data_IF_522439187606
#
_entry.id   IF_522439187606
#
_cell.length_a   1.000
_cell.length_b   1.000
_cell.length_c   1.000
_cell.angle_alpha   90.00
_cell.angle_beta   90.00
_cell.angle_gamma   90.00
#
_symmetry.space_group_name_H-M   'P 1'
#
loop_
_entity.id
_entity.type
_entity.pdbx_description
1 polymer ?
#
# COMPACT_ATOMS: atom_id res chain seq x y z
N UNK A 1 11.86 -50.46 7.39
CA UNK A 1 11.46 -49.74 8.12
C UNK A 1 11.57 -48.23 8.06
N UNK A 2 12.35 -47.86 9.60
CA UNK A 2 12.82 -46.99 9.56
C UNK A 2 13.38 -46.01 8.25
N UNK A 3 14.42 -46.28 7.45
CA UNK A 3 14.19 -45.41 6.16
C UNK A 3 13.36 -44.88 5.07
N UNK A 4 12.28 -45.93 5.18
CA UNK A 4 10.86 -46.01 4.55
C UNK A 4 10.04 -44.61 4.94
N UNK A 5 9.98 -44.37 6.14
CA UNK A 5 9.99 -43.33 7.01
C UNK A 5 10.52 -42.13 6.54
N UNK A 6 11.55 -42.20 6.47
CA UNK A 6 12.29 -40.87 6.81
C UNK A 6 12.73 -40.29 5.18
N UNK A 7 12.19 -41.21 4.29
CA UNK A 7 12.20 -40.78 2.80
C UNK A 7 10.65 -40.08 2.45
N UNK A 8 9.66 -41.23 3.36
CA UNK A 8 8.38 -40.29 2.83
C UNK A 8 8.34 -38.76 3.93
N UNK A 9 8.71 -38.48 4.94
CA UNK A 9 8.92 -37.16 5.95
C UNK A 9 9.53 -36.30 5.56
N UNK A 10 10.53 -36.82 4.75
CA UNK A 10 11.87 -35.61 3.58
C UNK A 10 10.95 -35.51 2.40
N UNK A 11 10.12 -36.53 1.68
CA UNK A 11 9.19 -35.43 0.40
C UNK A 11 8.41 -35.12 0.94
N UNK A 12 7.24 -35.22 2.07
CA UNK A 12 6.04 -34.37 2.40
C UNK A 12 6.79 -33.05 2.66
N UNK A 13 7.88 -32.71 3.52
CA UNK A 13 8.58 -31.26 3.95
C UNK A 13 8.84 -30.47 2.72
N UNK A 14 9.78 -31.83 1.85
CA UNK A 14 9.64 -30.90 0.60
C UNK A 14 8.25 -30.10 -0.37
N UNK A 15 7.64 -31.20 -0.61
CA UNK A 15 6.38 -30.72 -0.98
C UNK A 15 5.68 -29.26 -0.43
N UNK A 16 5.35 -29.47 0.99
CA UNK A 16 5.28 -28.55 1.26
C UNK A 16 5.90 -27.23 1.54
N UNK A 17 7.10 -27.13 1.80
CA UNK A 17 8.02 -26.09 1.05
C UNK A 17 8.01 -25.58 0.21
N UNK A 18 7.75 -26.09 -0.92
CA UNK A 18 7.82 -25.94 -2.02
C UNK A 18 6.16 -24.81 -2.77
N UNK A 19 5.41 -25.59 -1.94
CA UNK A 19 3.79 -25.51 -1.87
C UNK A 19 3.55 -24.04 -1.41
N UNK A 20 4.28 -23.65 0.10
CA UNK A 20 4.33 -22.93 0.70
C UNK A 20 4.96 -21.51 -0.25
N UNK A 21 6.46 -21.58 -0.75
CA UNK A 21 7.44 -21.26 -1.67
C UNK A 21 6.34 -20.17 -2.65
N UNK A 22 5.78 -21.48 -3.49
CA UNK A 22 4.88 -21.31 -4.76
C UNK A 22 3.78 -19.98 -4.08
N UNK A 23 3.33 -20.49 -3.50
CA UNK A 23 1.76 -20.12 -3.21
C UNK A 23 2.10 -18.46 -2.54
N UNK A 24 3.03 -18.54 -2.04
CA UNK A 24 4.10 -16.86 -1.20
C UNK A 24 3.86 -16.12 -2.45
N UNK A 25 4.82 -16.70 -3.36
CA UNK A 25 5.69 -15.55 -4.52
C UNK A 25 3.86 -15.63 -5.46
N UNK A 26 3.24 -16.93 -5.92
CA UNK A 26 2.29 -16.47 -6.43
C UNK A 26 1.49 -15.22 -6.21
N UNK A 27 1.22 -15.12 -4.83
CA UNK A 27 0.07 -14.23 -4.32
C UNK A 27 0.46 -13.00 -4.28
N UNK A 28 1.85 -12.64 -4.60
CA UNK A 28 2.02 -11.88 -4.26
C UNK A 28 2.28 -10.70 -5.69
N UNK A 29 2.78 -11.92 -6.68
CA UNK A 29 2.39 -11.07 -8.12
C UNK A 29 1.43 -11.22 -9.12
N UNK A 30 -0.10 -11.69 -8.30
CA UNK A 30 -1.18 -11.02 -8.37
C UNK A 30 -1.68 -10.00 -7.83
N UNK A 31 -0.93 -9.46 -6.89
CA UNK A 31 -1.23 -7.78 -6.50
C UNK A 31 -1.29 -6.81 -7.55
N UNK A 32 -2.31 -5.84 -8.35
CA UNK A 32 -1.80 -5.42 -8.82
C UNK A 32 -3.10 -4.50 -8.92
N UNK A 33 -3.73 -2.86 -9.56
CA UNK A 33 -4.69 -2.49 -9.51
C UNK A 33 -5.61 -3.03 -10.52
N UNK A 34 -6.95 -3.47 -10.37
CA UNK A 34 -7.92 -3.46 -10.53
C UNK A 34 -8.41 -2.59 -11.91
N UNK A 35 -9.05 -2.63 -13.41
CA UNK A 35 -8.93 -2.13 -14.33
C UNK A 35 -10.51 -1.60 -14.12
N UNK A 36 -11.39 -1.92 -13.53
CA UNK A 36 -12.74 -1.64 -13.80
C UNK A 36 -13.01 -0.61 -12.37
N UNK A 37 -12.37 0.21 -11.78
CA UNK A 37 -12.41 1.28 -10.74
C UNK A 37 -12.01 2.45 -10.83
N UNK A 38 -13.24 3.20 -10.75
CA UNK A 38 -12.62 4.77 -10.91
C UNK A 38 -12.76 5.55 -9.36
N UNK A 39 -11.82 5.93 -9.57
CA UNK A 39 -11.13 6.87 -8.73
C UNK A 39 -10.89 8.48 -8.87
N UNK A 40 -10.90 9.13 -7.84
CA UNK A 40 -10.74 10.61 -7.74
C UNK A 40 -9.81 11.01 -6.64
N UNK A 41 -8.90 12.19 -6.92
CA UNK A 41 -8.29 12.53 -6.11
C UNK A 41 -8.51 13.35 -4.91
N UNK A 42 -8.02 13.46 -3.72
CA UNK A 42 -8.59 14.71 -2.80
C UNK A 42 -9.05 15.94 -3.02
N UNK A 43 -8.63 16.60 -4.43
CA UNK A 43 -8.98 17.84 -4.78
C UNK A 43 -10.16 17.29 -6.42
N UNK A 44 -10.39 16.10 -6.28
CA UNK A 44 -11.77 15.89 -7.32
C UNK A 44 -11.73 15.67 -8.23
N UNK A 45 -10.10 15.48 -8.88
CA UNK A 45 -9.86 15.30 -10.47
C UNK A 45 -9.85 13.58 -10.77
N UNK A 46 -10.57 13.11 -11.72
CA UNK A 46 -10.71 12.01 -12.21
C UNK A 46 -9.27 11.09 -11.96
N UNK A 47 -9.09 10.03 -11.74
CA UNK A 47 -7.48 9.07 -11.50
C UNK A 47 -7.42 7.90 -11.80
N UNK A 48 -7.04 7.72 -13.23
CA UNK A 48 -7.07 6.75 -13.94
C UNK A 48 -5.97 5.61 -13.13
N UNK A 49 -6.09 4.52 -12.31
CA UNK A 49 -4.55 3.50 -11.42
C UNK A 49 -4.18 2.62 -12.90
N UNK A 50 -4.49 2.65 -13.82
CA UNK A 50 -4.35 2.10 -15.10
C UNK A 50 -3.49 2.76 -16.22
N UNK A 51 -3.51 4.27 -16.43
CA UNK A 51 -2.08 4.75 -16.63
C UNK A 51 -1.48 5.89 -16.10
N UNK A 52 -1.28 5.09 -15.33
CA UNK A 52 0.13 5.96 -14.30
C UNK A 52 1.28 5.51 -15.26
N UNK A 53 2.15 6.55 -14.82
CA UNK A 53 3.45 6.54 -15.07
C UNK A 53 4.64 5.55 -14.71
N UNK A 54 5.38 5.13 -15.33
CA UNK A 54 6.07 3.86 -14.65
C UNK A 54 7.46 4.26 -13.82
N UNK A 55 6.86 4.27 -12.33
CA UNK A 55 7.24 4.93 -11.45
C UNK A 55 7.03 4.01 -10.10
N UNK A 56 8.34 3.90 -9.42
CA UNK A 56 8.37 2.97 -7.74
C UNK A 56 7.19 3.94 -6.79
N UNK A 57 6.53 2.96 -6.52
CA UNK A 57 5.40 3.34 -5.49
C UNK A 57 5.40 2.44 -4.15
N UNK A 58 5.19 3.58 -3.13
CA UNK A 58 4.51 3.15 -1.72
C UNK A 58 3.16 3.74 -1.66
N UNK A 59 1.80 2.49 -1.31
CA UNK A 59 0.67 2.49 -1.40
C UNK A 59 0.45 1.98 0.03
N UNK A 60 -0.15 3.16 0.55
CA UNK A 60 -1.35 2.59 2.33
C UNK A 60 -2.58 2.94 2.02
N UNK A 61 -3.23 2.43 2.46
CA UNK A 61 -4.72 2.04 3.05
C UNK A 61 -5.26 2.77 4.43
N UNK A 62 -5.76 4.20 4.66
CA UNK A 62 -6.08 4.75 5.65
C UNK A 62 -7.49 5.03 5.64
N UNK A 63 -7.69 5.54 6.73
CA UNK A 63 -9.22 6.01 7.03
C UNK A 63 -8.50 6.89 8.09
N UNK A 64 -9.38 8.31 7.90
CA UNK A 64 -8.82 9.31 8.26
C UNK A 64 -9.40 9.94 10.21
N UNK A 65 -10.52 9.22 10.42
CA UNK A 65 -10.33 8.88 11.55
C UNK A 65 -9.92 7.85 12.66
N UNK A 66 -8.80 6.91 12.10
CA UNK A 66 -8.29 6.49 12.63
C UNK A 66 -6.94 7.17 13.80
N UNK A 67 -7.25 6.59 15.28
CA UNK A 67 -6.41 7.45 16.11
C UNK A 67 -5.07 7.53 16.17
N UNK A 68 -4.45 6.56 15.38
CA UNK A 68 -2.57 5.69 15.64
C UNK A 68 -2.06 5.71 14.79
N UNK A 69 -2.64 4.08 13.90
CA UNK A 69 -1.39 3.83 13.06
C UNK A 69 -1.65 3.98 12.16
N UNK A 70 -2.31 4.78 11.18
CA UNK A 70 -2.51 5.36 10.00
C UNK A 70 -1.96 6.95 10.15
N UNK A 71 -1.89 7.75 11.05
CA UNK A 71 -1.18 9.00 10.85
C UNK A 71 0.43 9.46 11.62
N UNK A 72 0.39 7.86 12.14
CA UNK A 72 1.95 7.67 12.71
C UNK A 72 2.37 7.05 11.60
N UNK A 73 2.10 6.43 10.48
CA UNK A 73 2.34 5.80 9.26
C UNK A 73 2.84 6.89 8.10
N UNK A 74 1.54 7.57 7.80
CA UNK A 74 1.76 8.87 6.90
C UNK A 74 2.87 9.71 7.26
N UNK A 75 3.06 10.23 8.88
CA UNK A 75 4.25 10.73 9.44
C UNK A 75 5.79 10.53 9.02
N UNK A 76 5.55 9.22 9.25
CA UNK A 76 6.42 8.62 8.37
C UNK A 76 7.32 8.37 6.96
N UNK A 77 6.04 8.37 6.58
CA UNK A 77 6.09 8.40 4.82
C UNK A 77 6.33 10.55 4.54
N UNK A 78 6.00 11.11 5.35
CA UNK A 78 6.18 12.56 5.55
C UNK A 78 7.68 12.68 5.28
N UNK A 79 8.38 12.30 6.42
CA UNK A 79 9.55 12.18 6.30
C UNK A 79 10.50 11.63 5.46
N UNK A 80 10.44 10.41 5.01
CA UNK A 80 11.10 9.74 3.97
C UNK A 80 10.85 10.66 2.34
N UNK A 81 9.27 11.34 2.00
CA UNK A 81 9.06 11.69 0.88
C UNK A 81 10.11 13.05 0.99
N UNK A 82 10.78 14.06 2.67
CA UNK A 82 11.22 15.18 2.50
C UNK A 82 12.42 14.53 2.22
N UNK A 83 12.90 13.43 2.17
CA UNK A 83 14.39 12.84 2.16
C UNK A 83 14.57 12.63 0.88
N UNK A 84 13.63 11.75 -0.11
CA UNK A 84 13.28 11.31 -1.22
C UNK A 84 13.71 12.62 -1.64
N UNK A 85 13.01 14.04 -1.88
CA UNK A 85 12.66 15.20 -2.34
C UNK A 85 14.33 15.74 -2.53
N UNK A 86 15.21 15.74 -1.15
CA UNK A 86 16.58 15.95 -1.14
C UNK A 86 17.30 15.29 -2.56
N UNK A 87 17.30 13.81 -2.65
CA UNK A 87 17.81 13.15 -2.99
C UNK A 87 17.67 13.55 -5.06
N UNK A 88 16.66 14.34 -4.81
CA UNK A 88 15.74 14.10 -6.54
C UNK A 88 15.06 13.56 -7.13
N UNK A 89 14.68 12.27 -6.13
CA UNK A 89 14.11 10.68 -6.61
C UNK A 89 12.45 11.17 -6.55
N UNK A 90 11.99 12.04 -5.53
CA UNK A 90 10.47 12.13 -5.13
C UNK A 90 9.77 12.78 -6.67
N UNK A 91 8.80 12.49 -6.71
CA UNK A 91 7.75 12.78 -7.99
C UNK A 91 8.22 12.63 -9.42
N UNK A 92 9.85 12.26 -9.41
CA UNK A 92 10.37 12.02 -10.85
C UNK A 92 10.74 10.54 -11.07
N UNK A 93 10.98 9.27 -10.01
CA UNK A 93 10.92 7.92 -9.85
C UNK A 93 10.40 7.34 -8.97
N UNK A 94 9.56 8.20 -7.90
CA UNK A 94 8.81 7.73 -6.73
C UNK A 94 7.94 8.50 -6.67
N UNK A 95 6.45 7.50 -6.62
CA UNK A 95 5.49 8.32 -5.90
C UNK A 95 4.75 7.60 -4.65
N UNK A 96 4.42 8.31 -4.02
CA UNK A 96 3.59 7.83 -2.74
C UNK A 96 1.91 8.04 -3.36
N UNK A 97 1.34 7.00 -2.94
CA UNK A 97 -0.29 6.84 -3.03
C UNK A 97 -0.97 6.28 -1.43
N UNK A 98 -2.26 7.23 -1.20
CA UNK A 98 -2.93 6.91 -0.05
C UNK A 98 -4.11 6.75 -0.46
N UNK A 99 -4.92 5.67 0.00
CA UNK A 99 -6.08 5.36 -0.39
C UNK A 99 -7.26 5.42 0.70
N UNK A 100 -8.34 5.82 0.76
CA UNK A 100 -9.07 5.79 2.35
C UNK A 100 -10.18 4.35 1.80
N UNK A 101 -10.65 3.86 3.27
CA UNK A 101 -11.10 2.65 3.10
C UNK A 101 -12.28 3.01 3.81
N UNK A 102 -12.34 4.32 3.62
CA UNK A 102 -13.64 4.62 4.29
C UNK A 102 -14.48 5.73 3.51
N UNK A 103 -14.44 5.65 2.24
CA UNK A 103 -15.38 7.29 1.42
C UNK A 103 -16.24 7.53 1.95
N UNK A 104 -17.24 6.92 2.74
CA UNK A 104 -18.18 7.41 3.15
C UNK A 104 -18.27 8.57 4.24
N UNK A 105 -17.66 8.46 4.96
CA UNK A 105 -16.82 9.68 5.83
C UNK A 105 -15.72 10.30 5.59
N UNK A 106 -15.20 9.72 5.04
CA UNK A 106 -13.33 10.83 4.24
C UNK A 106 -14.37 10.75 3.01
N UNK A 107 -14.46 12.54 2.87
CA UNK A 107 -15.41 12.99 2.09
C UNK A 107 -14.22 13.64 1.52
N UNK A 108 -13.96 14.45 0.06
CA UNK A 108 -13.24 15.45 -0.52
C UNK A 108 -12.37 16.05 0.25
N UNK A 109 -12.99 17.01 1.27
CA UNK A 109 -12.75 17.99 1.81
C UNK A 109 -12.07 17.15 3.18
N UNK A 110 -12.62 16.68 3.98
CA UNK A 110 -11.41 16.08 4.75
C UNK A 110 -10.27 15.23 4.43
N UNK A 111 -10.56 14.25 3.25
CA UNK A 111 -8.94 13.79 2.57
C UNK A 111 -8.04 15.00 2.13
N UNK A 112 -8.39 16.19 2.31
CA UNK A 112 -7.73 17.26 1.49
C UNK A 112 -7.06 17.81 3.03
N UNK A 113 -7.92 17.83 3.93
CA UNK A 113 -7.43 18.12 5.78
C UNK A 113 -6.61 17.31 5.87
N UNK A 114 -6.53 15.79 6.01
CA UNK A 114 -5.26 14.79 6.00
C UNK A 114 -4.45 14.78 5.51
N UNK A 115 -4.40 14.91 3.86
CA UNK A 115 -3.30 15.61 3.04
C UNK A 115 -2.55 16.50 3.77
N UNK A 116 -3.01 17.70 3.93
CA UNK A 116 -2.69 19.06 4.59
C UNK A 116 -2.02 18.51 5.49
N UNK A 117 -2.81 17.98 6.31
CA UNK A 117 -1.78 17.39 7.59
C UNK A 117 0.25 16.85 7.54
N UNK A 118 0.45 16.14 6.35
CA UNK A 118 1.61 15.93 6.09
C UNK A 118 2.23 16.75 5.05
N UNK A 119 1.44 17.80 4.49
CA UNK A 119 2.31 18.88 3.73
C UNK A 119 2.17 18.35 2.29
N UNK A 120 0.79 18.05 1.85
CA UNK A 120 0.19 17.37 0.98
C UNK A 120 -0.52 18.89 0.35
N UNK A 121 -0.57 19.58 -0.26
CA UNK A 121 -1.83 20.89 -0.77
C UNK A 121 -2.53 20.52 -2.07
N UNK A 122 -1.53 19.96 -3.34
CA UNK A 122 -2.11 19.91 -4.50
C UNK A 122 -1.74 18.05 -5.15
N UNK A 123 -2.22 17.84 -6.07
CA UNK A 123 -1.73 16.66 -7.09
C UNK A 123 -0.84 16.14 -7.45
N UNK A 124 -0.20 17.54 -7.66
CA UNK A 124 1.34 17.62 -8.41
C UNK A 124 2.45 17.71 -7.46
N UNK A 125 2.13 16.91 -6.39
CA UNK A 125 3.40 17.16 -5.40
C UNK A 125 3.88 15.38 -5.45
N UNK A 126 3.65 14.34 -5.89
CA UNK A 126 4.08 13.08 -6.03
C UNK A 126 3.25 12.07 -4.96
N UNK A 127 2.64 12.47 -4.13
CA UNK A 127 2.08 11.82 -3.32
C UNK A 127 0.26 12.35 -3.48
N UNK A 128 0.12 11.27 -3.89
CA UNK A 128 -1.61 11.33 -4.56
C UNK A 128 -2.55 10.89 -3.30
N UNK A 129 -4.00 11.12 -3.07
CA UNK A 129 -5.16 10.77 -2.20
C UNK A 129 -6.06 10.92 -2.58
N UNK A 130 -6.35 9.43 -2.27
CA UNK A 130 -7.54 9.11 -3.95
C UNK A 130 -8.47 8.41 -2.84
N UNK A 131 -9.72 8.28 -3.20
CA UNK A 131 -11.15 8.03 -2.67
C UNK A 131 -11.76 7.60 -4.01
N UNK A 132 -12.57 6.38 -3.95
CA UNK A 132 -13.79 6.07 -4.74
C UNK A 132 -14.88 5.50 -4.16
N UNK A 133 -15.97 5.38 -4.96
CA UNK A 133 -17.18 4.45 -4.39
C UNK A 133 -16.91 3.37 -3.38
N UNK A 134 -17.72 3.29 -2.37
CA UNK A 134 -17.34 1.81 -1.50
C UNK A 134 -17.02 0.80 -2.35
N UNK A 135 -17.65 0.51 -3.34
CA UNK A 135 -17.46 -0.96 -4.26
C UNK A 135 -16.26 -0.26 -4.94
N UNK A 136 -15.41 0.56 -5.39
CA UNK A 136 -14.23 0.61 -6.40
C UNK A 136 -13.73 0.51 -4.95
N UNK A 137 -13.41 1.73 -3.73
CA UNK A 137 -12.54 1.10 -3.03
C UNK A 137 -12.34 -0.32 -2.53
N UNK A 138 -13.74 -1.22 -2.07
CA UNK A 138 -13.33 -2.59 -1.74
C UNK A 138 -13.09 -2.88 -2.69
N UNK A 139 -13.20 -2.99 -4.25
CA UNK A 139 -12.88 -4.19 -5.61
C UNK A 139 -10.90 -3.40 -4.95
N UNK A 140 -10.39 -2.37 -5.27
CA UNK A 140 -8.97 -1.69 -4.85
C UNK A 140 -8.54 -2.41 -3.34
N UNK A 141 -9.19 -2.61 -2.77
CA UNK A 141 -8.29 -3.10 -1.38
C UNK A 141 -8.44 -5.00 -1.64
N UNK A 142 -9.16 -5.14 -2.00
CA UNK A 142 -9.77 -6.65 -2.21
C UNK A 142 -8.27 -7.51 -2.95
N UNK A 143 -7.91 -6.68 -3.94
CA UNK A 143 -6.59 -6.82 -4.92
C UNK A 143 -5.78 -6.67 -4.74
N UNK A 144 -5.22 -5.95 -3.33
CA UNK A 144 -3.91 -6.07 -2.54
C UNK A 144 -3.67 -7.10 -1.45
N UNK A 145 -5.28 -7.78 -1.11
CA UNK A 145 -5.90 -8.83 0.12
C UNK A 145 -5.51 -7.70 1.05
N UNK A 146 -5.77 -6.59 1.27
CA UNK A 146 -6.38 -5.51 2.18
C UNK A 146 -7.57 -5.73 3.06
N UNK A 147 -7.85 -6.68 4.08
CA UNK A 147 -8.90 -6.83 4.75
C UNK A 147 -9.42 -5.92 5.55
N UNK A 148 -10.38 -5.01 5.42
CA UNK A 148 -10.87 -4.45 6.44
C UNK A 148 -12.62 -4.79 6.85
N UNK A 149 -13.49 -4.40 7.90
CA UNK A 149 -14.33 -3.93 8.80
C UNK A 149 -14.72 -3.14 9.31
N UNK A 150 -15.64 -2.64 9.66
CA UNK A 150 -16.63 -2.03 10.51
C UNK A 150 -17.33 -2.83 11.56
N UNK A 151 -16.53 -2.78 12.79
CA UNK A 151 -17.67 -3.08 13.91
C UNK A 151 -18.77 -2.75 14.79
N UNK A 152 -19.01 -1.30 13.80
CA UNK A 152 -20.25 -0.89 14.20
C UNK A 152 -19.45 0.25 15.44
N UNK A 153 -18.19 0.82 15.83
CA UNK A 153 -18.16 1.69 17.09
C UNK A 153 -17.23 2.72 16.29
N UNK A 154 -17.06 2.98 15.14
CA UNK A 154 -16.58 4.10 14.44
C UNK A 154 -15.13 3.55 14.04
N UNK A 155 -14.72 3.07 14.65
CA UNK A 155 -13.39 2.67 13.94
C UNK A 155 -13.39 0.99 13.12
N UNK A 156 -12.20 1.23 12.19
CA UNK A 156 -12.30 -0.25 11.41
C UNK A 156 -11.05 -0.74 11.99
N UNK A 157 -11.32 -2.13 11.58
CA UNK A 157 -10.47 -3.08 11.55
C UNK A 157 -10.10 -3.51 10.80
N UNK A 158 -8.34 -3.30 10.26
CA UNK A 158 -7.88 -3.50 9.18
C UNK A 158 -6.64 -4.16 8.85
N UNK A 159 -5.92 -4.65 7.96
CA UNK A 159 -4.42 -5.13 7.98
C UNK A 159 -3.78 -3.89 7.75
N UNK A 160 -2.98 -4.36 8.36
CA UNK A 160 -1.81 -3.23 8.73
C UNK A 160 0.00 -3.62 8.41
N UNK A 161 -0.32 -3.18 6.62
CA UNK A 161 0.30 -3.21 5.67
C UNK A 161 0.58 -2.28 4.68
N UNK A 162 1.50 -1.76 4.10
CA UNK A 162 1.95 -0.87 3.37
C UNK A 162 2.87 -1.47 2.28
N UNK A 163 2.53 -1.44 0.97
CA UNK A 163 2.46 -1.86 -0.04
C UNK A 163 3.89 -1.25 -1.06
N UNK A 164 4.88 -1.70 -1.29
CA UNK A 164 5.48 -1.23 -2.31
C UNK A 164 5.62 -1.50 -3.82
N UNK A 165 5.45 -0.70 -4.70
CA UNK A 165 5.63 -1.81 -5.87
C UNK A 165 6.58 -0.93 -6.92
N UNK A 166 6.77 -1.85 -7.65
CA UNK A 166 7.78 -1.52 -8.74
C UNK A 166 6.87 -0.81 -10.13
N UNK A 167 7.77 0.02 -11.36
CA UNK A 167 7.29 0.83 -11.98
C UNK A 167 6.17 0.24 -12.60
N UNK A 168 6.14 -1.26 -13.06
CA UNK A 168 4.57 -1.54 -13.26
C UNK A 168 3.74 -2.19 -12.49
N UNK A 169 3.32 -1.72 -11.32
CA UNK A 169 2.45 -1.28 -10.27
C UNK A 169 2.11 -2.94 -9.99
N UNK A 170 3.45 -3.80 -9.60
CA UNK A 170 3.54 -5.07 -9.53
C UNK A 170 3.49 -4.59 -8.15
N UNK A 171 3.14 -5.75 -6.75
CA UNK A 171 3.80 -5.68 -5.12
C UNK A 171 4.94 -6.36 -5.26
N UNK A 172 6.19 -5.69 -4.93
CA UNK A 172 7.67 -6.74 -4.30
C UNK A 172 7.70 -6.11 -3.32
N UNK A 173 7.37 -5.55 -2.50
CA UNK A 173 7.71 -5.91 -1.16
C UNK A 173 6.25 -5.41 -0.24
N UNK A 174 6.61 -5.89 0.96
CA UNK A 174 5.20 -5.25 1.79
C UNK A 174 6.30 -4.93 3.28
N UNK A 175 5.64 -3.44 3.80
CA UNK A 175 6.12 -3.44 5.49
C UNK A 175 4.80 -2.96 6.37
N UNK A 176 5.27 -3.08 7.27
CA UNK A 176 3.87 -2.38 8.33
C UNK A 176 3.77 -1.21 8.73
N UNK A 177 2.54 -1.31 9.50
CA UNK A 177 2.33 -0.26 9.88
C UNK A 177 2.73 0.79 10.94
N UNK A 178 2.39 2.28 11.28
CA UNK A 178 2.89 2.83 12.58
C UNK A 178 4.01 2.83 13.04
N UNK A 179 4.57 3.47 14.56
CA UNK A 179 5.64 3.88 14.35
C UNK A 179 6.87 2.45 14.26
N UNK A 180 5.91 1.57 15.20
CA UNK A 180 6.84 -0.32 15.35
C UNK A 180 6.94 -0.79 13.83
N UNK A 181 5.81 -0.66 13.27
CA UNK A 181 5.70 -1.75 11.71
C UNK A 181 6.64 -0.79 11.00
N UNK A 182 6.21 0.16 10.38
CA UNK A 182 7.01 0.99 9.51
C UNK A 182 8.62 1.63 9.68
N UNK A 183 9.24 0.81 9.27
CA UNK A 183 10.99 0.83 9.41
C UNK A 183 11.12 1.49 7.98
N UNK A 184 11.48 3.28 8.63
CA UNK A 184 11.17 4.35 7.50
C UNK A 184 12.78 3.56 6.52
N UNK A 185 14.16 3.89 7.84
CA UNK A 185 15.09 3.31 6.98
C UNK A 185 15.15 1.73 5.90
N UNK A 186 14.81 0.95 6.41
CA UNK A 186 14.53 0.01 5.48
C UNK A 186 13.71 0.46 4.41
N UNK A 187 12.78 0.67 4.30
CA UNK A 187 11.86 1.40 3.03
C UNK A 187 12.85 2.27 2.26
N UNK A 188 12.75 3.38 3.05
CA UNK A 188 14.27 3.88 2.29
C UNK A 188 15.40 3.29 1.36
N UNK A 189 16.06 2.88 1.96
CA UNK A 189 16.67 1.41 1.36
C UNK A 189 16.47 1.02 0.34
N UNK A 190 15.07 0.18 0.48
CA UNK A 190 14.49 -0.51 -0.71
C UNK A 190 14.13 -0.40 -1.88
N UNK A 191 13.46 1.38 -1.53
CA UNK A 191 12.97 2.55 -3.13
C UNK A 191 14.50 2.90 -3.42
N UNK A 192 15.53 3.20 -2.77
CA UNK A 192 16.63 3.41 -3.39
C UNK A 192 16.98 2.40 -4.40
N UNK A 193 17.68 1.42 -3.98
CA UNK A 193 17.82 0.09 -4.60
C UNK A 193 17.06 -0.17 -5.87
N UNK A 194 15.22 0.18 -6.26
CA UNK A 194 14.45 -0.48 -6.90
C UNK A 194 14.85 1.02 -7.89
N UNK A 195 14.34 2.33 -7.33
CA UNK A 195 14.33 3.45 -8.14
C UNK A 195 15.66 3.93 -9.47
N UNK A 196 17.05 3.11 -8.74
CA UNK A 196 17.91 3.39 -9.63
C UNK A 196 18.08 2.96 -11.45
#
# INVERSE_FOLDING_TARGET
>A
MKKLYIGFFSLLAICIGIGIFYFSYYRQDQMEFPKDVTMETAWGKPYSLNDMEPKVRLLEFVYTNCPDICPSTSFQMKQLKERLEQDGLFKTKVEFITITIDPTRDTQQVMQTYANMFGVTSDDEGWIFLRGSEEDTKKVADAFNFLYRDPGNGMLIHTTLTYFLDENNRVIDTFGMGEKGFDKEKVYKRIIKEAQ
#
